data_IF_369717704074
#
_entry.id   IF_369717704074
#
_cell.length_a   1.000
_cell.length_b   1.000
_cell.length_c   1.000
_cell.angle_alpha   90.00
_cell.angle_beta   90.00
_cell.angle_gamma   90.00
#
_symmetry.space_group_name_H-M   'P 1'
#
loop_
_entity.id
_entity.type
_entity.pdbx_description
1 polymer ?
#
# COMPACT_ATOMS: atom_id res chain seq x y z
N UNK A 1 16.64 3.93 -2.26
CA UNK A 1 16.61 4.51 -1.21
C UNK A 1 17.47 4.01 -0.53
N UNK A 2 18.10 5.08 0.57
CA UNK A 2 18.96 4.73 1.87
C UNK A 2 18.25 4.75 2.81
N UNK A 3 18.31 3.62 3.69
CA UNK A 3 17.98 4.03 5.10
C UNK A 3 18.87 4.12 6.15
N UNK A 4 18.76 4.91 6.85
CA UNK A 4 19.82 4.89 8.01
C UNK A 4 19.09 4.96 9.44
N UNK A 5 19.22 3.71 10.09
CA UNK A 5 18.41 3.39 10.89
C UNK A 5 19.13 3.56 12.63
N UNK A 6 18.50 4.37 13.16
CA UNK A 6 18.83 4.14 14.67
C UNK A 6 18.40 3.15 15.45
N UNK A 7 19.12 2.16 16.56
CA UNK A 7 18.31 0.97 17.03
C UNK A 7 18.64 1.43 18.07
N UNK A 8 17.35 0.75 18.79
CA UNK A 8 17.43 0.55 20.53
C UNK A 8 17.63 -0.23 20.95
N UNK A 9 18.54 -0.26 22.11
CA UNK A 9 19.26 -1.66 22.45
C UNK A 9 18.40 -1.78 23.97
N UNK A 10 18.26 -3.30 24.75
CA UNK A 10 18.42 -3.30 25.99
C UNK A 10 19.79 -3.63 26.57
N UNK A 11 19.08 -3.86 27.74
CA UNK A 11 20.65 -4.21 28.77
C UNK A 11 21.70 -5.16 28.16
N UNK A 12 21.09 -5.94 27.51
CA UNK A 12 21.93 -7.14 26.88
C UNK A 12 22.37 -6.84 25.19
N UNK A 13 21.87 -5.56 24.97
CA UNK A 13 22.56 -5.48 23.46
C UNK A 13 21.52 -5.51 22.32
N UNK A 14 20.98 -6.21 22.70
CA UNK A 14 19.50 -7.46 21.81
C UNK A 14 18.81 -5.36 21.46
N UNK A 15 18.73 -5.69 19.57
CA UNK A 15 17.89 -4.93 19.45
C UNK A 15 16.24 -4.83 19.40
N UNK A 16 15.64 -3.34 20.06
CA UNK A 16 13.96 -3.92 20.34
C UNK A 16 13.18 -3.13 19.60
N UNK A 17 13.80 -1.89 19.07
CA UNK A 17 13.32 -1.21 18.23
C UNK A 17 14.21 -0.35 16.79
N UNK A 18 13.29 0.29 16.42
CA UNK A 18 13.91 1.69 15.43
C UNK A 18 13.39 2.45 15.45
N UNK A 19 14.58 3.67 15.20
CA UNK A 19 14.15 5.18 15.14
C UNK A 19 14.51 5.41 13.81
N UNK A 20 13.79 5.69 12.72
CA UNK A 20 13.59 6.24 11.54
C UNK A 20 13.24 7.60 11.26
N UNK A 21 13.66 8.70 10.19
CA UNK A 21 13.40 9.96 9.89
C UNK A 21 11.89 9.66 9.04
N UNK A 22 10.49 10.66 9.58
CA UNK A 22 9.67 9.85 9.30
C UNK A 22 9.30 9.80 7.75
N UNK A 23 10.10 10.58 7.10
CA UNK A 23 10.08 10.15 5.25
C UNK A 23 9.99 9.09 4.98
N UNK A 24 11.38 8.13 5.63
CA UNK A 24 11.83 7.58 5.54
C UNK A 24 11.01 5.97 5.92
N UNK A 25 10.29 6.10 7.09
CA UNK A 25 8.88 5.52 7.54
C UNK A 25 7.66 5.47 6.73
N UNK A 26 7.35 6.45 6.40
CA UNK A 26 6.04 6.74 5.60
C UNK A 26 6.66 6.28 4.23
N UNK A 27 8.07 6.00 4.11
CA UNK A 27 7.95 5.71 2.37
C UNK A 27 7.96 4.47 2.18
N UNK A 28 8.36 3.39 3.52
CA UNK A 28 8.66 1.95 3.61
C UNK A 28 6.47 1.27 4.03
N UNK A 29 5.88 2.36 4.86
CA UNK A 29 4.42 1.63 5.11
C UNK A 29 3.86 2.37 3.20
N UNK A 30 4.15 3.45 2.30
CA UNK A 30 3.49 3.19 0.78
C UNK A 30 3.95 2.25 -0.17
N UNK A 31 4.96 1.87 0.30
CA UNK A 31 5.67 0.27 -0.70
C UNK A 31 4.88 -0.59 0.35
N UNK A 32 4.44 -0.80 1.19
CA UNK A 32 3.97 -2.13 1.61
C UNK A 32 2.16 -1.94 1.42
N UNK A 33 1.29 -1.15 1.47
CA UNK A 33 0.28 -0.41 1.37
C UNK A 33 0.24 -0.45 -0.35
N UNK A 34 0.90 0.00 -1.19
CA UNK A 34 0.81 -0.55 -2.61
C UNK A 34 1.09 -1.92 -3.14
N UNK A 35 1.90 -2.89 -1.84
CA UNK A 35 1.88 -4.05 -2.76
C UNK A 35 1.12 -4.93 -3.19
N UNK A 36 0.08 -4.93 -2.40
CA UNK A 36 -1.33 -5.59 -2.13
C UNK A 36 -2.13 -5.65 -3.27
N UNK A 37 -2.86 -4.04 -3.62
CA UNK A 37 -3.55 -3.31 -4.54
C UNK A 37 -2.96 -3.72 -5.82
N UNK A 38 -1.64 -3.73 -6.15
CA UNK A 38 -0.65 -3.89 -7.18
C UNK A 38 -0.89 -5.14 -7.52
N UNK A 39 -0.94 -6.53 -6.62
CA UNK A 39 -1.22 -8.09 -7.10
C UNK A 39 -2.28 -8.05 -6.99
N UNK A 40 -3.31 -7.62 -6.65
CA UNK A 40 -4.63 -7.53 -6.96
C UNK A 40 -4.96 -7.32 -8.24
N UNK A 41 -4.89 -6.28 -9.04
CA UNK A 41 -4.96 -5.21 -10.33
C UNK A 41 -3.67 -6.68 -11.41
N UNK A 42 -2.80 -6.77 -11.01
CA UNK A 42 -1.97 -7.85 -11.88
C UNK A 42 -3.00 -9.19 -11.96
N UNK A 43 -3.64 -9.79 -10.48
CA UNK A 43 -4.36 -10.96 -10.70
C UNK A 43 -5.83 -10.84 -11.24
N UNK A 44 -6.23 -9.77 -11.73
CA UNK A 44 -7.59 -9.37 -12.56
C UNK A 44 -7.09 -9.40 -13.84
N UNK A 45 -6.32 -9.70 -14.08
CA UNK A 45 -5.72 -10.05 -15.56
C UNK A 45 -6.43 -9.35 -16.78
N UNK A 46 -5.54 -8.16 -17.64
CA UNK A 46 -6.05 -7.63 -18.93
C UNK A 46 -7.69 -7.87 -19.54
N UNK A 47 -8.60 -8.88 -19.12
CA UNK A 47 -9.58 -9.11 -19.68
C UNK A 47 -10.43 -8.15 -19.66
N UNK A 48 -10.07 -7.26 -18.17
CA UNK A 48 -11.06 -6.28 -17.71
C UNK A 48 -11.25 -5.13 -19.03
N UNK A 49 -12.22 -5.00 -19.96
CA UNK A 49 -12.26 -3.91 -20.48
C UNK A 49 -12.47 -2.16 -19.60
N UNK A 50 -11.36 -1.40 -19.89
CA UNK A 50 -11.16 -0.30 -19.16
C UNK A 50 -12.61 0.57 -19.35
N UNK A 51 -13.78 1.15 -18.58
CA UNK A 51 -14.72 1.65 -18.96
C UNK A 51 -14.05 3.32 -18.67
N UNK A 52 -14.43 3.80 -20.19
CA UNK A 52 -14.48 5.42 -20.41
C UNK A 52 -15.46 5.86 -18.62
N UNK A 53 -15.32 7.24 -18.51
CA UNK A 53 -15.52 7.85 -17.36
C UNK A 53 -17.21 7.78 -16.94
N UNK A 54 -18.00 8.37 -18.22
CA UNK A 54 -19.29 8.09 -18.47
C UNK A 54 -19.99 6.19 -18.21
N UNK A 55 -19.12 5.63 -19.06
CA UNK A 55 -19.76 3.80 -18.94
C UNK A 55 -19.14 3.78 -17.24
N UNK A 56 -17.99 4.03 -16.70
CA UNK A 56 -17.63 3.92 -15.28
C UNK A 56 -18.73 4.63 -14.22
N UNK A 57 -19.64 5.71 -14.75
CA UNK A 57 -20.39 6.32 -13.43
C UNK A 57 -21.83 5.44 -13.85
N UNK A 58 -22.03 5.16 -15.11
CA UNK A 58 -23.11 4.56 -15.24
C UNK A 58 -23.34 2.83 -14.15
N UNK A 59 -22.15 2.26 -14.90
CA UNK A 59 -22.22 1.01 -13.95
C UNK A 59 -22.49 1.10 -12.61
N UNK A 60 -21.28 2.28 -11.96
CA UNK A 60 -21.60 2.44 -10.81
C UNK A 60 -22.66 2.22 -10.13
N UNK A 61 -23.69 3.06 -10.80
CA UNK A 61 -24.90 3.49 -9.92
C UNK A 61 -25.73 1.90 -10.16
N UNK A 62 -25.83 0.63 -11.02
CA UNK A 62 -26.24 -0.68 -10.78
C UNK A 62 -25.96 -1.72 -9.84
N UNK A 63 -24.47 -1.34 -9.12
CA UNK A 63 -23.81 -1.85 -8.29
C UNK A 63 -24.83 -1.67 -6.62
N UNK A 64 -25.68 -2.65 -5.89
CA UNK A 64 -25.82 -2.79 -4.79
C UNK A 64 -24.50 -2.36 -4.02
N UNK A 65 -25.25 -0.98 -3.67
CA UNK A 65 -24.88 -0.20 -2.13
C UNK A 65 -25.24 -0.51 -1.07
N UNK A 66 -23.98 -1.16 -0.37
CA UNK A 66 -24.18 -1.88 1.40
C UNK A 66 -24.81 -0.52 2.16
N UNK A 67 -25.51 -0.57 2.46
CA UNK A 67 -26.16 0.71 3.37
C UNK A 67 -25.69 1.28 4.98
#
# INVERSE_FOLDING_TARGET
>A
MKINPNYIVDEHNHRIAVQLDIKTFEKIEEIFENYAPYHLMQGEGNDDETLDLESAKEYYKTLEKQK
#
